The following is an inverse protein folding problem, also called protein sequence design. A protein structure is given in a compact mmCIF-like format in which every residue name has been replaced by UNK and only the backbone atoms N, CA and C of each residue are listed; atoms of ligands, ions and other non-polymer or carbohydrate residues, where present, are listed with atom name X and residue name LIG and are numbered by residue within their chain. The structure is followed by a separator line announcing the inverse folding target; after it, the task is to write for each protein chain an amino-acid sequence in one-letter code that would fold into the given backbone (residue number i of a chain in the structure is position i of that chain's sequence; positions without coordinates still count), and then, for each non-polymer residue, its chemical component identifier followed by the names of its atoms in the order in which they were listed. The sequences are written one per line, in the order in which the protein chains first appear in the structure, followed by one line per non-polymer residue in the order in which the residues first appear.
data_IF_868565762407
#
_entry.id   IF_868565762407
#
_cell.length_a   1.000
_cell.length_b   1.000
_cell.length_c   1.000
_cell.angle_alpha   90.00
_cell.angle_beta   90.00
_cell.angle_gamma   90.00
#
_symmetry.space_group_name_H-M   'P 1'
#
loop_
_entity.id
_entity.type
_entity.pdbx_description
1 polymer ?
#
# COMPACT_ATOMS: atom_id res chain seq x y z
N UNK A 1 0.03 14.53 11.88
CA UNK A 1 -1.19 13.02 12.19
C UNK A 1 -2.56 13.40 12.04
N UNK A 2 -3.16 12.77 10.99
CA UNK A 2 -4.84 12.61 10.95
C UNK A 2 -5.07 12.27 12.24
N UNK A 3 -5.77 12.72 13.14
CA UNK A 3 -6.79 12.67 14.17
C UNK A 3 -6.77 11.38 14.45
N UNK A 4 -7.68 10.61 12.84
CA UNK A 4 -8.17 9.40 12.68
C UNK A 4 -7.28 8.03 13.23
N UNK A 5 -5.86 8.22 12.13
CA UNK A 5 -4.80 7.23 12.18
C UNK A 5 -4.34 6.47 13.48
N UNK A 6 -4.14 7.75 14.64
CA UNK A 6 -4.05 7.08 15.90
C UNK A 6 -4.91 6.66 16.61
N UNK A 7 -6.15 6.53 16.80
CA UNK A 7 -7.37 6.53 17.08
C UNK A 7 -7.14 4.69 16.91
N UNK A 8 -7.14 5.29 15.53
CA UNK A 8 -7.23 3.20 14.48
C UNK A 8 -6.17 2.50 15.06
N UNK A 9 -4.80 2.83 15.02
CA UNK A 9 -3.73 2.38 15.78
C UNK A 9 -4.12 1.56 16.60
N UNK A 10 -4.73 2.26 18.03
CA UNK A 10 -5.19 1.44 18.73
C UNK A 10 -6.34 0.84 19.22
N UNK A 11 -6.72 0.59 17.95
CA UNK A 11 -7.45 -0.83 18.06
C UNK A 11 -7.41 -2.11 17.29
N UNK A 12 -6.59 -1.75 16.69
CA UNK A 12 -6.20 -2.77 15.57
C UNK A 12 -5.23 -3.80 16.30
N UNK A 13 -4.90 -4.61 15.87
CA UNK A 13 -3.65 -5.98 16.38
C UNK A 13 -2.52 -5.26 16.93
N UNK A 14 -2.04 -5.60 17.44
CA UNK A 14 -0.87 -4.85 18.54
C UNK A 14 0.62 -5.08 17.45
N UNK A 15 0.56 -6.49 16.71
CA UNK A 15 1.58 -6.72 15.49
C UNK A 15 1.34 -5.46 14.32
N UNK A 16 0.26 -5.32 13.71
CA UNK A 16 0.09 -4.80 12.49
C UNK A 16 -0.07 -3.22 13.06
N UNK A 17 -0.33 -2.50 13.91
CA UNK A 17 0.32 -1.09 14.58
C UNK A 17 1.49 -1.46 14.82
N UNK A 18 2.49 -1.90 15.19
CA UNK A 18 3.75 -1.88 14.93
C UNK A 18 4.27 -1.91 13.77
N UNK A 19 4.27 -2.63 12.87
CA UNK A 19 4.49 -2.69 11.68
C UNK A 19 4.36 -1.42 11.15
N UNK A 20 3.10 -0.89 11.22
CA UNK A 20 2.37 0.64 10.65
C UNK A 20 3.19 1.61 11.39
N UNK A 21 3.48 1.32 12.33
CA UNK A 21 4.14 2.52 13.14
C UNK A 21 5.38 2.78 12.79
N UNK A 22 6.24 1.59 12.38
CA UNK A 22 7.45 1.97 11.91
C UNK A 22 7.60 2.65 10.65
N UNK A 23 6.65 1.90 9.72
CA UNK A 23 6.59 3.03 8.19
C UNK A 23 6.35 3.88 8.51
N UNK A 24 5.27 4.54 9.08
CA UNK A 24 4.96 5.97 9.44
C UNK A 24 6.17 6.59 9.26
N UNK A 25 7.10 6.08 10.36
CA UNK A 25 8.47 6.62 10.86
C UNK A 25 9.64 6.74 9.58
N UNK A 26 9.52 6.35 8.63
CA UNK A 26 10.23 5.98 7.25
C UNK A 26 11.20 4.56 7.77
N UNK A 27 10.57 3.82 8.33
CA UNK A 27 11.69 2.13 8.79
C UNK A 27 11.19 1.72 7.29
N UNK A 28 11.99 0.56 6.79
CA UNK A 28 11.15 -0.61 6.52
C UNK A 28 10.71 -1.31 6.80
N UNK A 29 10.04 -2.13 5.88
CA UNK A 29 9.45 -2.88 6.60
C UNK A 29 10.22 -4.21 5.74
N UNK A 30 10.18 -5.91 6.71
CA UNK A 30 10.72 -6.93 6.03
C UNK A 30 9.54 -7.91 5.59
N UNK A 31 9.96 -8.62 4.42
CA UNK A 31 9.10 -9.79 3.29
C UNK A 31 8.16 -10.25 4.52
N UNK A 32 8.50 -10.70 5.62
CA UNK A 32 7.72 -11.45 6.54
C UNK A 32 6.58 -10.49 7.29
N UNK A 33 6.42 -9.12 7.61
CA UNK A 33 5.74 -8.23 7.86
C UNK A 33 5.03 -7.81 6.76
N UNK A 34 5.38 -7.54 5.52
CA UNK A 34 4.70 -7.24 4.31
C UNK A 34 3.61 -8.62 4.07
N UNK A 35 3.94 -9.71 4.21
CA UNK A 35 3.23 -10.89 4.38
C UNK A 35 1.95 -11.29 5.25
N UNK A 36 1.83 -10.18 6.24
CA UNK A 36 1.21 -10.04 7.54
C UNK A 36 0.27 -9.08 7.31
N UNK A 37 0.86 -7.54 6.54
CA UNK A 37 -0.14 -6.73 6.16
C UNK A 37 -1.03 -7.09 5.18
N UNK A 38 -0.49 -7.76 3.88
CA UNK A 38 -1.53 -8.42 3.22
C UNK A 38 -2.40 -9.56 3.34
N UNK A 39 -2.19 -9.64 4.43
CA UNK A 39 -3.48 -10.85 5.30
C UNK A 39 -3.92 -10.39 5.79
N UNK A 40 -4.18 -9.43 6.05
CA UNK A 40 -5.29 -8.17 6.75
C UNK A 40 -6.64 -8.40 6.28
N UNK A 41 -7.72 -7.96 7.72
CA UNK A 41 -8.88 -8.00 7.51
C UNK A 41 -9.81 -7.09 8.21
N UNK A 42 -10.58 -6.54 7.90
CA UNK A 42 -11.75 -5.62 8.77
C UNK A 42 -10.92 -4.15 8.92
N UNK A 43 -10.68 -3.99 10.28
CA UNK A 43 -9.83 -2.53 10.42
C UNK A 43 -8.82 -2.36 9.85
N UNK A 44 -8.17 -3.74 10.46
CA UNK A 44 -6.26 -3.36 10.16
C UNK A 44 -6.25 -3.39 8.24
N UNK A 45 -7.23 -3.48 7.99
CA UNK A 45 -6.89 -3.98 6.22
C UNK A 45 -7.25 -2.17 5.69
N UNK A 46 -8.23 -1.57 6.42
CA UNK A 46 -8.25 0.05 6.29
C UNK A 46 -7.45 0.71 6.85
N UNK A 47 -6.32 0.35 8.07
CA UNK A 47 -5.23 0.94 8.61
C UNK A 47 -4.35 1.00 8.19
N UNK A 48 -4.23 -0.32 7.17
CA UNK A 48 -2.62 -0.58 6.24
C UNK A 48 -3.69 0.67 4.49
N UNK A 49 -4.58 1.02 4.83
CA UNK A 49 -4.48 1.60 3.44
C UNK A 49 -4.53 2.89 3.78
N UNK A 50 -4.73 3.46 5.06
CA UNK A 50 -4.93 5.05 5.64
C UNK A 50 -3.28 5.70 5.83
N UNK A 51 -2.42 4.13 6.30
CA UNK A 51 -1.31 4.48 6.49
C UNK A 51 0.10 4.73 4.86
N UNK A 52 -0.98 3.78 4.47
CA UNK A 52 -0.08 4.04 3.02
C UNK A 52 -0.42 5.28 2.37
N UNK A 53 -1.94 5.53 1.84
CA UNK A 53 -2.04 7.32 1.70
C UNK A 53 -1.14 8.35 2.24
N UNK A 54 -1.24 7.97 3.73
CA UNK A 54 -0.44 8.88 4.46
C UNK A 54 1.03 8.95 4.01
N UNK A 55 1.54 7.76 4.12
CA UNK A 55 3.10 7.68 3.65
C UNK A 55 3.09 8.32 1.64
N UNK A 56 2.52 8.26 1.03
CA UNK A 56 2.40 8.40 -0.21
C UNK A 56 2.04 9.58 -0.37
N UNK A 57 0.76 10.57 0.79
CA UNK A 57 0.52 12.29 0.96
C UNK A 57 2.21 13.07 0.85
N UNK A 58 2.68 12.39 1.90
CA UNK A 58 4.13 12.83 2.29
C UNK A 58 4.96 12.99 1.30
N UNK A 59 5.72 11.90 0.88
CA UNK A 59 6.50 11.93 -0.35
C UNK A 59 6.11 12.36 -1.56
N UNK A 60 4.81 12.35 -2.30
CA UNK A 60 4.29 13.21 -3.84
C UNK A 60 3.48 13.93 -3.74
N UNK A 61 2.44 14.77 -1.91
CA UNK A 61 1.96 15.71 -2.18
C UNK A 61 0.52 15.01 -2.52
N UNK A 62 -0.59 16.11 -2.87
CA UNK A 62 -2.39 15.56 -3.67
C UNK A 62 -2.23 15.44 -4.98
N UNK A 63 -1.05 15.93 -5.81
CA UNK A 63 -1.13 15.94 -6.92
C UNK A 63 -1.01 15.05 -7.77
N UNK A 64 -2.18 14.23 -8.37
CA UNK A 64 -2.55 13.04 -9.54
C UNK A 64 -1.66 13.37 -10.88
N UNK A 65 -1.06 12.84 -11.14
CA UNK A 65 -0.45 12.83 -12.63
C UNK A 65 -1.31 11.73 -13.50
N UNK A 66 -1.01 11.88 -14.98
CA UNK A 66 -1.45 11.13 -16.27
C UNK A 66 -0.78 11.27 -17.22
N UNK A 67 -0.58 9.87 -17.81
CA UNK A 67 0.46 9.97 -19.48
C UNK A 67 -0.53 9.79 -20.51
N UNK A 68 -0.28 10.77 -21.53
CA UNK A 68 -1.09 10.25 -22.75
C UNK A 68 -0.65 9.47 -23.48
N UNK A 69 -0.29 8.64 -23.32
CA UNK A 69 0.62 7.09 -24.06
C UNK A 69 -0.15 6.92 -25.23
N UNK A 70 0.54 6.38 -26.48
CA UNK A 70 -0.07 5.53 -27.71
C UNK A 70 0.80 4.55 -27.29
N UNK A 71 0.14 3.10 -27.00
CA UNK A 71 0.87 1.91 -27.38
C UNK A 71 0.46 1.34 -28.88
N UNK A 72 1.33 0.95 -29.61
CA UNK A 72 1.28 0.08 -30.55
C UNK A 72 1.65 -1.09 -30.62
N UNK A 73 0.55 -2.14 -30.95
CA UNK A 73 0.34 -3.67 -30.64
C UNK A 73 0.37 -4.14 -32.15
N UNK A 74 1.80 -4.20 -32.94
CA UNK A 74 1.26 -4.23 -34.59
C UNK A 74 1.27 -5.89 -34.68
N UNK A 75 1.16 -6.76 -33.77
CA UNK A 75 0.80 -8.37 -33.63
C UNK A 75 -0.20 -8.21 -32.53
N UNK A 76 -1.08 -9.17 -32.01
CA UNK A 76 -1.41 -9.96 -30.78
C UNK A 76 -1.16 -11.59 -31.27
N UNK A 77 -0.53 -12.00 -31.80
CA UNK A 77 -0.32 -13.43 -32.11
C UNK A 77 0.97 -13.55 -31.63
N UNK A 78 0.95 -14.56 -30.55
CA UNK A 78 2.05 -14.98 -29.60
C UNK A 78 1.98 -16.77 -29.62
N UNK A 79 3.42 -16.69 -30.22
CA UNK A 79 3.62 -18.34 -29.42
C UNK A 79 3.58 -19.11 -28.57
N UNK A 80 3.45 -18.21 -27.11
CA UNK A 80 3.74 -18.42 -25.83
C UNK A 80 2.22 -18.77 -25.27
N UNK A 81 2.21 -19.66 -24.52
CA UNK A 81 0.99 -20.01 -24.00
C UNK A 81 1.28 -19.17 -22.57
N UNK A 82 0.88 -18.70 -21.92
CA UNK A 82 1.09 -17.99 -20.21
C UNK A 82 -0.44 -18.53 -19.62
N UNK A 83 -0.22 -18.91 -18.66
CA UNK A 83 -1.25 -19.24 -17.69
C UNK A 83 -1.87 -18.76 -16.66
N UNK A 84 -1.45 -17.17 -16.80
CA UNK A 84 -2.06 -15.85 -16.02
C UNK A 84 -3.65 -16.22 -16.21
#
# INVERSE_FOLDING_TARGET
MNVNIESLLKKADSFISEILNRALSDKEISASEGLRLYNTSDIDFHLVGLVADEIRRKRVGDTVTYVVNRNINFTNVCIKQCGF
#
